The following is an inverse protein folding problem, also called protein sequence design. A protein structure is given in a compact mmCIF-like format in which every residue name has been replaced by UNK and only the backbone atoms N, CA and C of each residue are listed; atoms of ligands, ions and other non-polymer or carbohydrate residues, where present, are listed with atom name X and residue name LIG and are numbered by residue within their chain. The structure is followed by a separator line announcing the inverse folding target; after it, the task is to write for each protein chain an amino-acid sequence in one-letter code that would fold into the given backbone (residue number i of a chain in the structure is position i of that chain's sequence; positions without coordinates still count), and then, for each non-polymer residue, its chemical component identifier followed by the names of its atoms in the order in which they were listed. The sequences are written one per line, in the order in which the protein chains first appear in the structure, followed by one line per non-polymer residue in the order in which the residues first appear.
data_IF_416430331998
#
_entry.id   IF_416430331998
#
_cell.length_a   1.000
_cell.length_b   1.000
_cell.length_c   1.000
_cell.angle_alpha   90.00
_cell.angle_beta   90.00
_cell.angle_gamma   90.00
#
_symmetry.space_group_name_H-M   'P 1'
#
loop_
_entity.id
_entity.type
_entity.pdbx_description
1 polymer ?
#
# COMPACT_ATOMS: atom_id res chain seq x y z
N UNK A 1 27.37 -14.97 -46.46
CA UNK A 1 28.11 -13.21 -46.16
C UNK A 1 27.97 -12.35 -46.92
N UNK A 2 26.65 -12.17 -47.37
CA UNK A 2 26.19 -11.46 -48.21
C UNK A 2 26.09 -9.84 -47.83
N UNK A 3 26.62 -8.91 -48.60
CA UNK A 3 27.37 -7.94 -48.32
C UNK A 3 26.09 -7.00 -48.88
N UNK A 4 24.92 -6.43 -47.82
CA UNK A 4 23.72 -5.65 -48.32
C UNK A 4 24.44 -4.30 -48.33
N UNK A 5 25.46 -3.53 -48.83
CA UNK A 5 25.54 -2.13 -49.25
C UNK A 5 26.23 -1.73 -50.40
N UNK A 6 24.98 -2.28 -51.38
CA UNK A 6 25.06 -1.92 -52.95
C UNK A 6 24.27 -1.84 -53.34
N UNK A 7 22.81 -1.16 -53.13
CA UNK A 7 21.61 -0.51 -53.67
C UNK A 7 21.19 0.63 -52.85
N UNK A 8 21.62 1.23 -52.91
CA UNK A 8 20.84 2.63 -52.19
C UNK A 8 21.21 4.09 -53.13
N UNK A 9 20.57 3.95 -54.45
CA UNK A 9 20.58 5.05 -55.53
C UNK A 9 19.99 6.16 -54.83
N UNK A 10 20.48 7.46 -54.87
CA UNK A 10 20.39 8.51 -54.89
C UNK A 10 18.91 8.71 -55.45
N UNK A 11 17.75 8.83 -54.95
CA UNK A 11 17.16 9.39 -55.60
C UNK A 11 16.66 10.90 -54.91
N UNK A 12 17.29 11.97 -55.26
CA UNK A 12 16.54 13.28 -54.92
C UNK A 12 15.42 13.43 -54.62
N UNK A 13 14.95 13.92 -53.53
CA UNK A 13 13.62 14.67 -53.29
C UNK A 13 13.32 14.37 -51.82
N UNK A 14 13.79 13.01 -50.99
CA UNK A 14 13.11 12.57 -49.65
C UNK A 14 14.16 12.61 -48.67
N UNK A 15 15.36 13.72 -47.81
CA UNK A 15 15.61 13.92 -46.75
C UNK A 15 15.19 13.18 -46.04
N UNK A 16 14.93 12.35 -45.49
CA UNK A 16 14.42 11.42 -44.51
C UNK A 16 14.83 12.03 -43.12
N UNK A 17 14.41 12.70 -42.45
CA UNK A 17 14.97 13.30 -41.52
C UNK A 17 14.81 12.53 -40.32
N UNK A 18 16.00 12.22 -40.20
CA UNK A 18 16.87 10.98 -39.17
C UNK A 18 16.27 11.01 -37.92
N UNK A 19 16.35 12.67 -37.46
CA UNK A 19 15.43 12.74 -36.12
C UNK A 19 14.38 12.31 -36.29
N UNK A 20 13.38 12.41 -37.04
CA UNK A 20 11.79 11.42 -37.33
C UNK A 20 12.04 9.76 -37.18
N UNK A 21 13.52 9.47 -38.17
CA UNK A 21 13.46 8.29 -38.04
C UNK A 21 13.99 7.63 -36.63
N UNK A 22 14.59 8.20 -35.63
CA UNK A 22 15.04 8.23 -34.41
C UNK A 22 14.08 7.92 -33.95
N UNK A 23 13.01 9.34 -33.83
CA UNK A 23 11.91 9.26 -32.76
C UNK A 23 11.18 7.96 -32.97
N UNK A 24 10.64 7.67 -34.10
CA UNK A 24 9.77 6.07 -35.15
C UNK A 24 10.28 4.96 -34.71
N UNK A 25 11.48 4.90 -34.43
CA UNK A 25 12.39 3.65 -33.90
C UNK A 25 13.18 3.72 -32.48
N UNK A 26 12.74 4.52 -32.07
CA UNK A 26 12.97 5.35 -29.99
C UNK A 26 11.48 3.75 -29.48
N UNK A 27 11.80 3.36 -28.71
CA UNK A 27 10.68 2.79 -28.23
C UNK A 27 9.99 3.40 -27.77
N UNK A 28 8.67 3.39 -27.39
CA UNK A 28 8.07 4.44 -27.01
C UNK A 28 8.23 4.23 -25.28
N UNK A 29 8.00 5.46 -24.64
CA UNK A 29 8.46 5.52 -23.14
C UNK A 29 7.78 4.66 -22.62
N UNK A 30 7.92 3.61 -22.22
CA UNK A 30 7.56 2.82 -21.09
C UNK A 30 7.02 3.50 -19.71
N UNK A 31 5.90 3.76 -19.53
CA UNK A 31 5.12 4.48 -18.59
C UNK A 31 5.53 3.03 -17.63
N UNK A 32 6.68 3.88 -16.53
CA UNK A 32 6.55 3.31 -15.22
C UNK A 32 5.55 2.68 -14.45
N UNK A 33 5.12 1.42 -14.22
CA UNK A 33 3.88 0.82 -13.62
C UNK A 33 4.50 1.05 -12.29
N UNK A 34 3.79 2.47 -11.13
CA UNK A 34 4.01 2.58 -10.07
C UNK A 34 3.05 1.81 -9.07
N UNK A 35 2.34 1.01 -9.70
CA UNK A 35 1.08 0.28 -8.41
C UNK A 35 1.76 -1.08 -8.00
N UNK A 36 1.42 -1.46 -6.67
CA UNK A 36 1.17 -2.15 -6.07
C UNK A 36 -0.17 -2.81 -5.50
N UNK A 37 -0.11 -3.81 -5.10
CA UNK A 37 -1.92 -4.48 -4.70
C UNK A 37 -1.72 -5.56 -3.41
N UNK A 38 -2.48 -5.47 -2.63
CA UNK A 38 -2.85 -6.74 -1.50
C UNK A 38 -3.92 -7.10 -1.62
N UNK A 39 -4.27 -8.36 -2.69
CA UNK A 39 -5.24 -9.02 -2.17
C UNK A 39 -5.59 -10.17 -1.37
N UNK A 40 -6.14 -10.80 -0.73
CA UNK A 40 -6.27 -11.72 0.41
C UNK A 40 -5.43 -11.48 1.91
N UNK A 41 -5.24 -12.59 2.79
CA UNK A 41 -4.47 -12.18 3.70
C UNK A 41 -3.16 -11.62 3.95
N UNK A 42 -2.79 -10.58 5.06
CA UNK A 42 -1.47 -9.96 5.91
C UNK A 42 -0.88 -11.22 6.15
N UNK A 43 0.00 -12.03 5.20
CA UNK A 43 1.01 -12.78 5.69
C UNK A 43 2.20 -12.16 5.12
N UNK A 44 3.21 -13.42 5.77
CA UNK A 44 4.50 -12.87 5.57
C UNK A 44 5.35 -12.95 3.99
N UNK A 45 4.53 -14.30 3.48
CA UNK A 45 5.35 -13.91 1.72
C UNK A 45 4.76 -12.53 1.17
N UNK A 46 3.49 -12.14 1.47
CA UNK A 46 2.81 -10.61 0.85
C UNK A 46 2.94 -9.54 1.39
N UNK A 47 3.64 -9.84 2.43
CA UNK A 47 4.16 -8.37 3.52
C UNK A 47 5.59 -8.47 2.96
N UNK A 48 6.53 -9.74 2.59
CA UNK A 48 7.82 -9.42 1.98
C UNK A 48 7.97 -9.05 0.68
N UNK A 49 6.89 -9.35 -0.30
CA UNK A 49 6.44 -8.94 -1.73
C UNK A 49 6.09 -7.70 -1.86
N UNK A 50 5.57 -7.25 -0.77
CA UNK A 50 4.85 -5.47 -0.49
C UNK A 50 5.79 -4.45 -0.83
N UNK A 51 7.07 -5.26 0.53
CA UNK A 51 8.40 -4.48 1.21
C UNK A 51 8.90 -4.39 -0.08
N UNK A 52 9.23 -5.32 -0.67
CA UNK A 52 10.29 -4.92 -2.10
C UNK A 52 9.80 -4.23 -3.12
N UNK A 53 8.40 -4.24 -3.15
CA UNK A 53 8.10 -3.96 -4.21
C UNK A 53 7.91 -2.46 -3.87
N UNK A 54 7.79 -1.87 -2.71
CA UNK A 54 8.19 -0.43 -2.19
C UNK A 54 9.81 -0.03 -2.76
N UNK A 55 10.63 -1.36 -1.96
CA UNK A 55 11.49 -0.59 -2.05
C UNK A 55 12.13 -1.01 -3.65
N UNK A 56 11.79 -1.08 -4.54
CA UNK A 56 12.14 -1.37 -6.01
C UNK A 56 11.50 0.38 -6.45
N UNK A 57 10.51 0.58 -6.33
CA UNK A 57 9.71 1.92 -6.61
C UNK A 57 10.58 3.28 -5.80
N UNK A 58 11.61 3.21 -5.18
CA UNK A 58 12.21 4.00 -4.03
C UNK A 58 13.61 4.00 -4.33
N UNK A 59 14.15 3.27 -3.70
CA UNK A 59 15.80 2.83 -3.27
C UNK A 59 16.10 2.50 -4.85
N UNK A 60 15.72 1.34 -5.30
CA UNK A 60 16.09 0.85 -6.48
C UNK A 60 15.69 1.25 -8.03
N UNK A 61 15.47 2.87 -7.62
CA UNK A 61 14.91 3.37 -9.09
C UNK A 61 16.03 4.07 -9.64
N UNK A 62 16.17 4.09 -11.36
CA UNK A 62 17.23 4.93 -11.47
C UNK A 62 16.62 6.58 -12.07
N UNK A 63 15.79 6.67 -11.63
CA UNK A 63 15.50 7.82 -11.52
C UNK A 63 15.61 8.84 -10.10
N UNK A 64 15.80 10.10 -9.79
CA UNK A 64 16.13 11.01 -8.75
C UNK A 64 14.87 10.96 -8.32
N UNK A 65 14.35 11.22 -6.64
CA UNK A 65 13.41 11.84 -6.39
C UNK A 65 13.24 13.53 -6.53
N UNK A 66 12.11 14.00 -6.17
CA UNK A 66 10.74 13.39 -5.70
C UNK A 66 9.80 12.61 -6.77
N UNK A 67 9.72 11.10 -6.38
CA UNK A 67 9.11 9.76 -7.37
C UNK A 67 8.07 10.36 -7.49
N UNK A 68 7.23 9.51 -8.80
CA UNK A 68 5.74 9.64 -9.18
C UNK A 68 5.09 8.99 -7.48
N UNK A 69 4.04 9.06 -7.61
CA UNK A 69 3.26 8.74 -6.34
C UNK A 69 3.14 7.28 -6.64
N UNK A 70 2.65 6.63 -5.84
CA UNK A 70 2.72 4.92 -5.46
C UNK A 70 1.43 4.46 -5.21
N UNK A 71 0.34 4.11 -6.32
CA UNK A 71 -0.75 3.51 -5.65
C UNK A 71 -1.00 1.94 -5.82
N UNK A 72 -1.33 1.63 -4.31
CA UNK A 72 -1.56 0.48 -3.33
C UNK A 72 -3.26 0.27 -3.11
N UNK A 73 -3.36 -0.89 -3.98
CA UNK A 73 -4.73 -1.18 -3.56
C UNK A 73 -4.90 -2.15 -2.86
N UNK A 74 -6.14 -2.21 -1.62
CA UNK A 74 -6.45 -3.03 -0.94
C UNK A 74 -7.56 -3.70 -0.73
N UNK A 75 -7.24 -5.05 -0.72
CA UNK A 75 -8.46 -5.72 -0.66
C UNK A 75 -8.41 -7.12 0.23
N UNK A 76 -8.53 -6.77 1.62
CA UNK A 76 -7.94 -7.97 3.05
C UNK A 76 -9.57 -7.79 4.52
N UNK A 77 -8.53 -9.45 4.52
CA UNK A 77 -9.50 -9.13 5.92
C UNK A 77 -8.45 -9.12 7.17
N UNK A 78 -7.75 -8.88 6.47
CA UNK A 78 -6.37 -8.77 7.24
C UNK A 78 -5.16 -9.58 7.63
N UNK A 79 -4.87 -10.10 9.03
CA UNK A 79 -4.13 -10.92 9.31
C UNK A 79 -2.90 -10.85 10.07
N UNK A 80 -1.91 -11.13 9.92
CA UNK A 80 -0.71 -10.92 10.82
C UNK A 80 -0.08 -9.27 10.91
N UNK A 81 0.07 -9.42 12.81
CA UNK A 81 0.54 -8.22 13.05
C UNK A 81 1.95 -7.47 12.89
N UNK A 82 2.47 -8.47 12.84
CA UNK A 82 3.82 -8.33 12.68
C UNK A 82 4.00 -8.01 11.00
N UNK A 83 3.52 -8.64 10.13
CA UNK A 83 3.64 -8.41 9.19
C UNK A 83 2.70 -6.89 8.59
N UNK A 84 1.38 -6.60 9.20
CA UNK A 84 0.96 -5.31 8.90
C UNK A 84 1.81 -4.40 9.36
N UNK A 85 2.72 -4.19 10.61
CA UNK A 85 3.80 -3.53 10.93
C UNK A 85 5.11 -3.43 10.30
N UNK A 86 5.12 -4.33 9.24
CA UNK A 86 6.37 -4.56 8.33
C UNK A 86 5.64 -3.91 7.51
N UNK A 87 4.68 -3.40 6.58
CA UNK A 87 4.46 -2.92 5.73
C UNK A 87 4.51 -1.72 5.72
N UNK A 88 3.57 -1.31 7.17
CA UNK A 88 3.46 0.33 7.31
C UNK A 88 4.78 0.92 7.87
N UNK A 89 5.82 0.16 8.33
CA UNK A 89 6.87 1.00 8.38
C UNK A 89 7.78 1.35 7.13
N UNK A 90 7.78 0.38 5.93
CA UNK A 90 7.87 0.63 5.06
C UNK A 90 7.36 1.44 3.94
N UNK A 91 6.17 2.06 4.24
CA UNK A 91 4.74 3.05 3.91
C UNK A 91 5.81 4.09 4.28
N UNK A 92 5.76 3.84 5.58
CA UNK A 92 6.31 4.78 6.31
C UNK A 92 7.87 6.09 5.57
N UNK A 93 9.03 4.79 5.40
CA UNK A 93 9.71 4.89 5.39
C UNK A 93 9.78 5.42 3.41
N UNK A 94 8.67 5.33 2.77
CA UNK A 94 8.25 5.48 1.15
C UNK A 94 7.88 6.87 0.94
N UNK A 95 7.16 7.17 2.31
CA UNK A 95 6.72 8.58 1.98
C UNK A 95 7.21 9.83 2.27
N UNK A 96 8.72 9.41 2.76
CA UNK A 96 10.07 10.12 2.55
C UNK A 96 10.46 10.99 1.41
N UNK A 97 10.06 9.61 0.02
CA UNK A 97 10.38 10.22 -0.95
C UNK A 97 9.45 10.32 -2.09
N UNK A 98 8.17 9.66 -1.76
CA UNK A 98 6.69 9.41 -2.60
C UNK A 98 5.55 9.77 -2.03
N UNK A 99 4.52 10.25 -3.04
CA UNK A 99 3.25 10.13 -2.09
C UNK A 99 2.84 8.73 -2.13
N UNK A 100 2.04 7.96 -1.19
CA UNK A 100 1.18 6.70 -1.13
C UNK A 100 -0.21 7.01 -1.30
N UNK A 101 -0.82 6.49 -2.60
CA UNK A 101 -2.20 6.65 -2.42
C UNK A 101 -2.57 4.80 -2.45
N UNK A 102 -3.54 5.45 -1.17
CA UNK A 102 -4.64 4.02 -1.18
C UNK A 102 -5.76 3.71 -1.28
N UNK A 103 -6.04 2.65 -2.15
CA UNK A 103 -7.52 2.33 -2.85
C UNK A 103 -8.07 1.61 -1.79
N UNK A 104 -9.01 1.27 -1.24
CA UNK A 104 -9.64 0.10 -0.29
C UNK A 104 -11.03 -0.13 -1.42
N UNK A 105 -10.74 -1.63 -1.37
CA UNK A 105 -11.89 -2.34 -2.40
C UNK A 105 -12.84 -3.48 -1.48
N UNK A 106 -13.98 -3.38 -1.61
CA UNK A 106 -14.82 -4.61 -0.92
C UNK A 106 -14.81 -4.41 0.29
N UNK A 107 -13.51 -5.21 0.59
CA UNK A 107 -12.83 -5.16 2.39
C UNK A 107 -11.77 -4.78 2.78
N UNK A 108 -12.08 -4.53 4.06
CA UNK A 108 -10.76 -3.43 4.35
C UNK A 108 -10.76 -4.07 5.81
N UNK A 109 -10.15 -5.14 6.47
CA UNK A 109 -10.76 -5.34 7.68
C UNK A 109 -9.23 -5.13 8.50
N UNK A 110 -9.45 -5.28 10.26
CA UNK A 110 -8.20 -5.42 11.01
C UNK A 110 -7.06 -4.87 10.53
N UNK A 111 -5.53 -5.60 10.16
CA UNK A 111 -4.69 -5.27 9.99
C UNK A 111 -4.85 -4.01 8.82
N UNK A 112 -5.98 -4.44 7.66
CA UNK A 112 -6.24 -3.83 6.70
C UNK A 112 -6.45 -2.20 6.73
N UNK A 113 -6.84 -2.23 7.90
CA UNK A 113 -7.71 -1.02 8.13
C UNK A 113 -6.42 0.17 8.64
N UNK A 114 -5.60 -0.28 8.89
CA UNK A 114 -4.02 0.83 9.33
C UNK A 114 -3.76 0.84 8.04
N UNK A 115 -3.32 -0.14 7.25
CA UNK A 115 -2.94 -0.04 6.00
C UNK A 115 -3.50 0.90 4.93
N UNK A 116 -4.71 0.93 4.63
CA UNK A 116 -5.32 1.93 3.91
C UNK A 116 -5.33 3.46 4.71
N UNK A 117 -5.12 3.36 5.98
CA UNK A 117 -4.97 4.67 7.10
C UNK A 117 -3.84 5.66 6.51
N UNK A 118 -2.62 4.47 6.51
CA UNK A 118 -0.93 4.79 6.33
C UNK A 118 -0.83 5.17 5.03
N UNK A 119 -1.62 5.20 4.18
CA UNK A 119 -1.43 6.15 2.88
C UNK A 119 -1.08 7.67 3.10
N UNK A 120 -0.82 8.62 2.10
CA UNK A 120 -0.55 10.04 2.11
C UNK A 120 -1.80 10.66 2.54
N UNK A 121 -2.08 11.46 3.66
CA UNK A 121 -3.27 12.11 3.35
C UNK A 121 -3.55 12.97 2.74
N UNK A 122 -5.12 13.06 2.20
CA UNK A 122 -5.99 13.60 1.03
C UNK A 122 -5.55 12.80 -0.20
N UNK A 123 -4.88 11.24 -0.13
CA UNK A 123 -4.58 10.66 -1.39
C UNK A 123 -5.29 9.30 -1.00
N UNK A 124 -5.94 9.13 0.22
CA UNK A 124 -6.79 7.58 0.40
C UNK A 124 -7.69 7.33 0.34
N UNK A 125 -8.48 6.60 -0.60
CA UNK A 125 -9.65 6.44 -1.39
C UNK A 125 -10.23 5.01 -1.02
N UNK A 126 -11.35 5.16 -0.80
CA UNK A 126 -12.17 4.13 -0.35
C UNK A 126 -13.14 3.89 -1.63
N UNK A 127 -13.87 2.15 -2.10
CA UNK A 127 -14.85 2.12 -3.02
C UNK A 127 -16.11 1.96 -2.00
N UNK A 128 -17.28 2.83 -2.77
CA UNK A 128 -18.15 3.07 -2.65
C UNK A 128 -19.27 1.67 -1.60
N UNK A 129 -18.48 0.70 -1.66
CA UNK A 129 -19.22 -0.58 -1.42
C UNK A 129 -18.43 -1.44 -0.62
N UNK A 130 -17.17 -0.92 -0.44
CA UNK A 130 -16.04 -1.20 0.85
C UNK A 130 -16.48 -1.53 2.28
N UNK A 131 -16.27 -2.15 3.17
CA UNK A 131 -16.73 -2.19 4.20
C UNK A 131 -15.23 -2.75 5.20
N UNK A 132 -15.46 -1.60 6.07
CA UNK A 132 -13.78 -1.54 6.61
C UNK A 132 -14.57 -2.07 7.93
N UNK A 133 -13.52 -3.08 8.96
CA UNK A 133 -13.33 -3.83 10.59
C UNK A 133 -12.56 -3.43 11.41
N UNK A 134 -12.65 -2.75 12.62
CA UNK A 134 -12.07 -2.80 13.40
C UNK A 134 -12.21 -3.53 14.35
N UNK A 135 -11.63 -4.20 15.04
CA UNK A 135 -11.33 -5.06 16.40
C UNK A 135 -9.74 -5.24 17.23
N UNK A 136 -10.05 -5.78 18.47
CA UNK A 136 -8.92 -5.53 18.91
C UNK A 136 -8.04 -7.01 18.53
N UNK A 137 -6.68 -6.97 18.90
CA UNK A 137 -5.97 -7.80 18.43
C UNK A 137 -6.28 -9.38 19.32
N UNK A 138 -6.47 -10.13 17.93
CA UNK A 138 -6.78 -11.76 18.68
C UNK A 138 -5.59 -12.44 18.38
N UNK A 139 -5.37 -13.35 19.43
CA UNK A 139 -4.21 -14.27 19.30
C UNK A 139 -4.41 -15.42 20.00
N UNK A 140 -4.13 -16.57 20.11
CA UNK A 140 -4.16 -17.97 20.95
C UNK A 140 -2.58 -18.09 21.04
N UNK A 141 -2.77 -18.27 22.93
CA UNK A 141 -1.67 -19.48 23.06
C UNK A 141 -1.85 -20.36 23.82
N UNK A 142 -0.48 -21.43 24.01
CA UNK A 142 -0.53 -22.81 24.32
C UNK A 142 0.88 -22.86 24.93
N UNK A 143 0.75 -23.13 26.10
CA UNK A 143 2.39 -23.85 26.63
C UNK A 143 2.57 -23.63 28.32
N UNK A 144 3.44 -23.58 29.03
CA UNK A 144 3.67 -23.47 30.37
C UNK A 144 3.21 -21.34 30.71
N UNK A 145 2.93 -21.70 32.13
CA UNK A 145 2.25 -20.46 32.45
C UNK A 145 3.10 -19.41 32.29
N UNK A 146 4.40 -19.35 32.64
CA UNK A 146 4.74 -18.12 32.25
C UNK A 146 5.69 -17.82 30.90
N UNK A 147 5.47 -18.66 29.52
CA UNK A 147 4.96 -17.93 28.41
C UNK A 147 3.67 -17.59 27.80
N UNK A 148 2.79 -18.03 28.55
CA UNK A 148 1.44 -17.97 28.46
C UNK A 148 1.26 -16.19 28.67
N UNK A 149 1.70 -16.02 29.92
CA UNK A 149 2.22 -14.49 30.45
C UNK A 149 2.90 -13.59 30.04
N UNK A 150 3.99 -13.96 29.13
CA UNK A 150 4.88 -13.12 28.28
C UNK A 150 4.25 -13.04 27.00
N UNK A 151 3.21 -14.28 26.52
CA UNK A 151 2.44 -13.72 24.81
C UNK A 151 1.44 -12.91 25.13
N UNK A 152 0.84 -12.56 26.20
CA UNK A 152 -0.43 -11.82 26.84
C UNK A 152 -0.03 -10.10 26.92
N UNK A 153 1.46 -10.30 27.27
CA UNK A 153 1.72 -8.77 27.50
C UNK A 153 2.62 -8.24 25.94
N UNK A 154 2.71 -9.41 25.01
CA UNK A 154 3.63 -9.02 24.01
C UNK A 154 2.27 -8.56 23.41
N UNK A 155 0.61 -9.70 23.12
CA UNK A 155 -0.27 -9.26 22.78
C UNK A 155 -0.57 -7.46 23.09
N UNK A 156 -0.81 -7.21 24.12
CA UNK A 156 -1.18 -5.93 24.76
C UNK A 156 -0.36 -5.02 24.11
N UNK A 157 0.67 -4.85 23.83
CA UNK A 157 1.99 -4.20 23.73
C UNK A 157 1.73 -3.73 21.90
N UNK A 158 1.28 -5.47 21.44
CA UNK A 158 0.91 -4.72 20.00
C UNK A 158 -0.43 -4.00 19.16
N UNK A 159 -1.46 -4.95 20.93
CA UNK A 159 -2.45 -3.58 20.80
C UNK A 159 -2.10 -2.19 20.95
N UNK A 160 -1.79 -1.72 21.91
CA UNK A 160 -0.65 -0.70 22.23
C UNK A 160 -0.46 0.05 21.08
N UNK A 161 0.83 -0.42 20.17
CA UNK A 161 0.84 0.01 18.67
C UNK A 161 0.24 0.26 17.97
N UNK A 162 -0.97 -0.49 17.80
CA UNK A 162 -1.92 -0.59 16.88
C UNK A 162 -2.79 0.62 16.95
N UNK A 163 -3.01 0.88 18.24
CA UNK A 163 -3.64 2.03 18.65
C UNK A 163 -3.16 3.43 18.32
N UNK A 164 -1.72 3.14 18.84
CA UNK A 164 -1.07 4.08 18.57
C UNK A 164 -0.72 5.19 17.10
N UNK A 165 -0.58 3.77 16.09
CA UNK A 165 -0.33 4.00 14.84
C UNK A 165 -1.55 4.76 14.26
N UNK A 166 -2.89 3.95 14.61
CA UNK A 166 -4.02 3.99 14.03
C UNK A 166 -4.80 5.92 14.63
N UNK A 167 -4.26 6.27 15.31
CA UNK A 167 -4.63 7.23 15.79
C UNK A 167 -4.37 8.49 15.47
N UNK A 168 -2.91 7.87 14.49
CA UNK A 168 -1.44 9.15 14.23
C UNK A 168 -1.98 8.99 12.71
N UNK A 169 -3.04 8.16 12.02
CA UNK A 169 -3.32 7.92 11.14
C UNK A 169 -4.62 8.65 10.20
N UNK A 170 -5.56 8.51 11.39
CA UNK A 170 -6.91 8.86 11.10
C UNK A 170 -6.97 10.25 12.23
N UNK A 171 -8.65 10.35 11.81
CA UNK A 171 -9.27 11.44 12.97
C UNK A 171 -9.33 10.80 14.17
N UNK A 172 -9.65 9.82 14.60
CA UNK A 172 -9.48 9.27 15.51
C UNK A 172 -8.84 9.60 16.79
N UNK A 173 -9.06 9.81 17.77
CA UNK A 173 -8.71 10.06 19.20
C UNK A 173 -8.06 8.26 19.73
N UNK A 174 -6.99 8.25 20.39
CA UNK A 174 -6.34 7.05 21.36
C UNK A 174 -8.31 6.43 22.13
N UNK A 175 -9.01 7.42 22.96
CA UNK A 175 -9.70 6.83 23.37
C UNK A 175 -10.70 6.59 22.72
N UNK A 176 -11.22 6.93 21.29
CA UNK A 176 -12.09 6.82 20.55
C UNK A 176 -11.95 5.55 19.38
N UNK A 177 -10.57 4.93 20.01
CA UNK A 177 -9.99 3.55 18.90
C UNK A 177 -10.52 2.39 20.15
N UNK A 178 -10.04 3.21 21.12
CA UNK A 178 -10.05 2.22 22.94
C UNK A 178 -11.27 1.58 23.14
N UNK A 179 -12.47 2.61 23.14
CA UNK A 179 -14.21 2.48 22.94
C UNK A 179 -14.22 1.72 21.91
N UNK A 180 -13.92 1.23 20.52
CA UNK A 180 -14.35 0.80 19.74
C UNK A 180 -13.92 -0.83 20.10
N UNK A 181 -12.54 -0.67 20.47
CA UNK A 181 -12.06 -2.19 20.59
C UNK A 181 -12.55 -3.32 22.14
N UNK A 182 -13.01 -2.09 22.90
CA UNK A 182 -13.45 -2.49 24.21
C UNK A 182 -15.06 -2.62 24.37
N UNK A 183 -15.68 -2.65 23.20
CA UNK A 183 -17.35 -3.24 22.80
C UNK A 183 -17.19 -5.10 22.79
N UNK A 184 -15.56 -5.77 22.64
CA UNK A 184 -15.31 -6.77 22.24
C UNK A 184 -15.90 -7.75 21.44
N UNK A 185 -16.64 -7.04 19.98
CA UNK A 185 -17.03 -7.25 19.00
C UNK A 185 -16.32 -6.82 17.75
N UNK A 186 -16.67 -7.33 16.78
CA UNK A 186 -16.04 -6.19 15.50
C UNK A 186 -17.07 -5.60 15.22
N UNK A 187 -16.14 -4.43 14.83
CA UNK A 187 -16.70 -3.00 14.63
C UNK A 187 -17.18 -2.66 13.54
N UNK A 188 -17.89 -2.93 12.35
CA UNK A 188 -18.09 -2.85 10.67
C UNK A 188 -18.95 -1.18 10.86
N UNK A 189 -17.81 -0.76 9.67
CA UNK A 189 -18.05 0.27 8.95
C UNK A 189 -18.31 0.60 8.26
N UNK A 190 -18.87 1.68 6.97
CA UNK A 190 -19.67 1.61 6.01
C UNK A 190 -18.39 2.69 5.63
N UNK A 191 -18.23 2.93 3.73
CA UNK A 191 -17.38 3.55 3.20
C UNK A 191 -17.22 4.93 3.81
N UNK A 192 -18.80 5.85 4.15
CA UNK A 192 -18.91 6.73 4.50
C UNK A 192 -18.40 7.35 6.44
N UNK A 193 -18.29 6.56 7.09
CA UNK A 193 -17.88 5.78 8.41
C UNK A 193 -16.16 6.25 8.47
N UNK A 194 -15.99 5.67 7.33
CA UNK A 194 -14.57 5.36 7.37
C UNK A 194 -13.83 6.54 6.87
N UNK A 195 -14.45 7.46 6.03
CA UNK A 195 -14.37 8.37 5.75
C UNK A 195 -14.46 9.71 6.94
N UNK A 196 -15.14 9.65 7.32
CA UNK A 196 -15.78 10.40 8.93
C UNK A 196 -14.61 10.08 10.01
N UNK A 197 -14.31 9.02 10.46
CA UNK A 197 -13.34 8.48 10.86
C UNK A 197 -11.96 8.30 10.56
N UNK A 198 -11.38 9.27 9.27
CA UNK A 198 -10.10 9.62 8.76
C UNK A 198 -9.40 8.89 8.35
N UNK A 199 -10.00 7.23 8.27
CA UNK A 199 -9.26 6.21 7.76
C UNK A 199 -9.29 6.42 6.07
N UNK A 200 -9.74 6.50 5.32
CA UNK A 200 -9.70 7.43 4.41
C UNK A 200 -10.36 8.73 3.93
N UNK A 201 -10.41 9.07 2.71
CA UNK A 201 -10.14 11.04 2.38
C UNK A 201 -11.45 11.17 1.32
N UNK A 202 -11.52 9.85 0.74
CA UNK A 202 -12.23 10.12 -0.69
C UNK A 202 -13.35 8.93 -1.03
N UNK A 203 -14.70 8.78 -0.89
CA UNK A 203 -15.18 8.23 -1.47
C UNK A 203 -15.61 7.81 -3.21
N UNK A 204 -14.83 6.91 -3.95
CA UNK A 204 -14.85 6.14 -5.60
C UNK A 204 -15.68 5.41 -5.43
N UNK A 205 -16.36 5.42 -6.80
CA UNK A 205 -17.46 4.81 -7.51
C UNK A 205 -18.99 4.96 -7.37
#
# INVERSE_FOLDING_TARGET
MIKITDKIEKREGDEVDKEKLIEMLSPAPQKDIRTIALFGDVDEEKAGDLCMGLLMLTDFSDKEPPYEPITFYLSTYGGSADEMFSIYDMMTITKTKCEVKTIGLGKIMSAGTLLLAAGTKGKRQIGKHCRVMIHAVAAGSAGELHDIENEVKTIKHIQELYISALSRETSMTTRTIQKLLDRKINVYLTAEEAVEYGIADEIIG
#
